data_IF_202860280388
#
_entry.id   IF_202860280388
#
_cell.length_a   1.000
_cell.length_b   1.000
_cell.length_c   1.000
_cell.angle_alpha   90.00
_cell.angle_beta   90.00
_cell.angle_gamma   90.00
#
_symmetry.space_group_name_H-M   'P 1'
#
loop_
_entity.id
_entity.type
_entity.pdbx_description
1 polymer ?
#
# COMPACT_ATOMS: atom_id res chain seq x y z
N UNK A 1 6.31 -2.10 3.63
CA UNK A 1 6.34 -0.87 2.71
C UNK A 1 5.82 -1.42 1.12
N UNK A 2 5.16 -0.79 0.63
CA UNK A 2 4.85 -0.87 -1.26
C UNK A 2 5.77 0.07 -1.99
N UNK A 3 6.90 -0.57 -2.23
CA UNK A 3 8.08 0.17 -3.17
C UNK A 3 7.32 -0.24 -4.28
N UNK A 4 7.40 0.88 -5.12
CA UNK A 4 7.07 0.91 -6.87
C UNK A 4 8.41 0.00 -7.06
N UNK A 5 7.73 -0.89 -8.04
CA UNK A 5 8.52 -1.88 -8.96
C UNK A 5 8.30 -1.27 -10.62
N UNK A 6 7.37 -1.71 -10.90
CA UNK A 6 6.83 -1.75 -12.84
C UNK A 6 5.75 -0.82 -12.64
N UNK A 7 5.33 -0.39 -13.49
CA UNK A 7 4.13 0.31 -13.97
C UNK A 7 4.05 0.73 -15.97
N UNK A 8 2.80 0.28 -16.14
CA UNK A 8 2.79 0.24 -17.80
C UNK A 8 2.80 1.94 -18.67
N UNK A 9 3.00 3.06 -17.91
CA UNK A 9 3.25 3.77 -18.50
C UNK A 9 4.80 4.19 -18.23
N UNK A 10 5.59 5.00 -18.82
CA UNK A 10 6.52 5.00 -18.69
C UNK A 10 7.19 6.79 -18.32
N UNK A 11 5.99 7.49 -17.62
CA UNK A 11 6.17 8.58 -16.86
C UNK A 11 6.50 8.30 -15.12
N UNK A 12 6.92 9.02 -15.16
CA UNK A 12 7.71 8.89 -13.29
C UNK A 12 5.67 8.93 -12.55
N UNK A 13 5.55 8.31 -11.09
CA UNK A 13 4.53 8.83 -10.68
C UNK A 13 4.64 10.27 -9.87
N UNK A 14 3.40 10.62 -10.42
CA UNK A 14 3.68 12.69 -9.90
C UNK A 14 3.47 12.71 -8.61
N UNK A 15 4.59 13.93 -7.66
CA UNK A 15 4.14 13.41 -6.13
C UNK A 15 3.20 14.83 -6.29
N UNK A 16 2.25 14.27 -5.26
CA UNK A 16 1.12 15.68 -4.81
C UNK A 16 1.12 15.98 -3.64
N UNK A 17 0.97 17.12 -2.73
CA UNK A 17 1.11 17.44 -1.86
C UNK A 17 -0.47 17.48 -0.86
N UNK A 18 -0.76 16.33 -0.07
CA UNK A 18 -2.40 16.30 0.37
C UNK A 18 -2.52 16.64 1.60
N UNK A 19 -3.23 16.92 2.40
CA UNK A 19 -3.88 16.36 4.19
C UNK A 19 -3.64 15.22 4.32
N UNK A 20 -3.15 15.39 5.72
CA UNK A 20 -2.67 14.40 6.76
C UNK A 20 -4.34 14.32 7.82
N UNK A 21 -4.14 13.02 7.57
CA UNK A 21 -5.14 12.91 9.29
C UNK A 21 -3.75 13.06 10.48
N UNK A 22 -4.44 12.96 11.90
CA UNK A 22 -2.95 12.56 12.58
C UNK A 22 -2.70 10.70 13.25
N UNK A 23 -2.05 10.89 12.10
CA UNK A 23 -1.06 9.45 12.11
C UNK A 23 0.18 9.63 11.63
N UNK A 24 1.00 8.72 12.04
CA UNK A 24 2.90 8.98 11.84
C UNK A 24 2.53 8.56 10.08
N UNK A 25 3.03 8.90 8.91
CA UNK A 25 2.92 8.64 7.50
C UNK A 25 4.76 7.85 7.84
N UNK A 26 4.72 7.04 6.88
CA UNK A 26 6.30 6.60 6.64
C UNK A 26 6.06 5.81 4.87
N UNK A 27 7.41 5.88 4.82
CA UNK A 27 7.41 6.08 3.12
C UNK A 27 6.95 4.37 2.76
N UNK A 28 6.10 4.48 1.92
CA UNK A 28 5.80 2.87 1.51
C UNK A 28 4.39 2.65 2.05
N UNK A 29 3.65 3.71 2.96
CA UNK A 29 2.35 3.25 3.50
C UNK A 29 0.93 3.51 2.44
N UNK A 30 0.38 2.53 2.40
CA UNK A 30 -0.92 2.64 2.13
C UNK A 30 -1.92 3.25 2.36
N UNK A 31 -2.72 4.76 2.04
CA UNK A 31 -3.66 5.88 2.09
C UNK A 31 -4.73 5.64 1.17
N UNK A 32 -5.14 6.36 1.81
CA UNK A 32 -6.46 6.92 0.84
C UNK A 32 -7.32 7.67 1.60
N UNK A 33 -7.97 8.85 0.64
CA UNK A 33 -9.00 10.01 1.28
C UNK A 33 -10.17 9.69 1.93
N UNK A 34 -9.92 10.50 3.03
CA UNK A 34 -11.32 9.76 3.97
C UNK A 34 -11.68 10.95 4.68
N UNK A 35 -12.41 11.91 4.45
CA UNK A 35 -13.43 13.31 5.30
C UNK A 35 -12.10 14.01 4.84
N UNK A 36 -11.72 14.28 3.67
CA UNK A 36 -10.63 15.11 3.56
C UNK A 36 -9.23 15.25 3.92
N UNK A 37 -9.09 14.17 4.30
CA UNK A 37 -7.88 14.00 4.96
C UNK A 37 -7.38 12.48 4.67
N UNK A 38 -6.01 12.40 4.70
CA UNK A 38 -5.32 10.91 4.33
C UNK A 38 -5.38 10.34 5.36
N UNK A 39 -6.07 8.94 5.53
CA UNK A 39 -5.64 7.91 6.25
C UNK A 39 -5.21 6.78 5.71
N UNK A 40 -5.01 5.31 7.00
CA UNK A 40 -4.36 4.34 6.38
C UNK A 40 -5.59 3.50 5.54
N UNK A 41 -5.03 2.70 4.30
CA UNK A 41 -5.56 2.13 3.76
C UNK A 41 -5.21 0.76 3.99
N UNK A 42 -6.20 0.10 5.03
CA UNK A 42 -5.06 -1.10 5.50
C UNK A 42 -7.28 -2.15 5.56
N UNK A 43 -6.85 -3.28 5.60
CA UNK A 43 -8.04 -4.54 5.72
C UNK A 43 -8.30 -4.40 3.87
N UNK A 44 -9.61 -4.30 4.19
CA UNK A 44 -10.04 -4.32 2.68
C UNK A 44 -10.62 -2.73 2.33
N UNK A 45 -10.16 -2.18 2.64
CA UNK A 45 -9.95 -0.62 2.11
C UNK A 45 -8.72 -0.30 0.46
N UNK A 46 -9.52 -0.40 -0.14
CA UNK A 46 -8.42 0.04 -1.72
C UNK A 46 -7.85 1.20 -1.31
N UNK A 47 -6.52 1.14 -1.28
CA UNK A 47 -5.55 2.05 -1.42
C UNK A 47 -5.62 3.10 -2.69
N UNK A 48 -5.48 4.68 -2.49
CA UNK A 48 -5.24 5.24 -3.57
C UNK A 48 -4.07 5.65 -4.02
N UNK A 49 -3.28 6.12 -3.04
CA UNK A 49 -2.13 7.00 -2.60
C UNK A 49 -1.18 5.97 -2.12
N UNK A 50 0.03 6.42 -1.83
CA UNK A 50 1.75 5.75 -1.79
C UNK A 50 1.73 7.13 -0.97
N UNK A 51 2.43 6.71 0.99
CA UNK A 51 2.80 8.06 1.10
C UNK A 51 4.61 8.02 0.69
N UNK A 52 5.15 9.02 0.54
CA UNK A 52 6.53 9.29 0.12
C UNK A 52 7.30 9.78 1.22
N UNK A 53 6.60 10.43 2.18
CA UNK A 53 7.03 11.18 3.55
C UNK A 53 7.01 10.36 4.54
N UNK A 54 8.32 10.57 5.85
CA UNK A 54 8.45 9.56 6.61
C UNK A 54 8.23 10.73 7.52
N UNK A 55 7.47 10.99 8.64
CA UNK A 55 8.15 11.40 10.10
C UNK A 55 7.90 10.82 11.14
N UNK A 56 8.92 11.20 12.19
CA UNK A 56 9.61 11.13 13.49
C UNK A 56 8.24 11.12 14.38
N UNK A 57 7.24 11.75 14.26
CA UNK A 57 6.12 12.19 15.22
C UNK A 57 4.66 11.71 14.29
N UNK A 58 3.70 11.62 14.91
CA UNK A 58 2.20 11.31 14.03
C UNK A 58 1.97 13.39 13.55
N UNK A 59 1.68 12.98 12.53
CA UNK A 59 1.03 14.69 12.17
C UNK A 59 0.02 14.90 12.33
N UNK A 60 -0.22 16.52 13.19
CA UNK A 60 -1.34 17.15 13.36
C UNK A 60 -2.51 17.42 12.10
N UNK A 61 -4.11 16.77 12.36
CA UNK A 61 -4.49 16.85 11.40
C UNK A 61 -4.58 18.10 10.64
N UNK A 62 -4.55 17.91 9.35
CA UNK A 62 -4.26 18.66 8.06
C UNK A 62 -3.34 18.86 7.46
N UNK A 63 -1.89 18.48 8.58
CA UNK A 63 -0.48 18.51 8.05
C UNK A 63 -0.37 18.34 6.28
N UNK A 64 0.10 18.75 5.27
CA UNK A 64 0.68 18.16 4.31
C UNK A 64 1.84 17.24 3.77
N UNK A 65 1.52 16.17 3.72
CA UNK A 65 2.13 15.11 3.44
C UNK A 65 2.46 14.92 1.64
N UNK A 66 3.68 14.45 1.40
CA UNK A 66 3.69 14.25 -0.37
C UNK A 66 3.52 13.03 -0.21
N UNK A 67 2.70 12.49 -1.39
CA UNK A 67 2.38 11.31 -1.57
C UNK A 67 2.21 11.06 -3.20
N UNK A 68 2.46 9.67 -3.91
CA UNK A 68 2.14 9.53 -5.42
C UNK A 68 0.72 8.86 -5.25
N UNK A 69 0.01 8.92 -6.48
CA UNK A 69 -1.36 8.21 -7.11
C UNK A 69 -1.01 6.51 -7.27
N UNK A 70 -1.67 5.80 -6.74
CA UNK A 70 -1.23 4.37 -7.21
C UNK A 70 -2.10 4.42 -8.67
N UNK A 71 -1.60 3.89 -9.63
CA UNK A 71 -2.29 3.66 -11.32
C UNK A 71 -2.58 2.39 -10.73
N UNK A 72 -3.80 1.77 -11.41
CA UNK A 72 -3.99 0.18 -11.76
C UNK A 72 -3.20 -0.67 -12.45
N UNK A 73 -2.17 -0.21 -13.41
CA UNK A 73 -0.99 -1.33 -13.58
C UNK A 73 0.16 -0.94 -12.86
N UNK A 74 0.31 -0.24 -12.22
CA UNK A 74 0.98 -0.47 -11.21
C UNK A 74 1.50 -1.35 -10.52
N UNK A 75 2.85 -2.17 -10.12
CA UNK A 75 3.04 -3.20 -9.73
C UNK A 75 4.18 -2.71 -8.32
N UNK A 76 4.03 -3.43 -7.13
CA UNK A 76 4.33 -2.96 -5.80
C UNK A 76 4.75 -3.70 -5.12
N UNK A 77 6.37 -3.78 -4.60
CA UNK A 77 7.15 -4.97 -4.16
C UNK A 77 6.49 -4.33 -2.84
N UNK A 78 6.23 -5.55 -1.95
CA UNK A 78 5.69 -5.77 -0.54
C UNK A 78 6.32 -7.14 0.29
N UNK A 79 5.67 -7.20 1.20
CA UNK A 79 5.99 -8.27 2.39
C UNK A 79 4.38 -8.78 2.87
N UNK A 80 4.26 -10.16 2.72
CA UNK A 80 2.87 -10.80 3.54
C UNK A 80 3.71 -10.57 5.11
N UNK A 81 2.38 -10.15 5.93
CA UNK A 81 2.46 -10.31 7.18
C UNK A 81 1.93 -11.20 7.93
N UNK A 82 1.62 -12.54 6.87
CA UNK A 82 1.44 -13.95 7.70
C UNK A 82 1.71 -15.07 6.68
N UNK A 83 1.52 -16.03 7.27
CA UNK A 83 2.06 -17.32 6.46
C UNK A 83 0.81 -16.81 5.72
N UNK A 84 1.70 -17.24 4.25
CA UNK A 84 0.94 -17.43 2.88
C UNK A 84 0.84 -18.95 1.70
N UNK A 85 0.99 -19.74 2.69
CA UNK A 85 1.04 -21.02 2.28
C UNK A 85 -0.08 -21.86 1.52
N UNK A 86 -1.37 -20.54 1.55
CA UNK A 86 -2.57 -21.24 0.65
C UNK A 86 -2.55 -19.93 -0.64
N UNK A 87 -1.66 -19.01 -0.46
CA UNK A 87 -2.27 -17.61 -1.42
C UNK A 87 -1.36 -18.53 -2.52
N UNK A 88 -2.26 -17.70 -3.78
CA UNK A 88 -1.69 -17.99 -4.84
C UNK A 88 -1.54 -17.05 -6.25
N UNK A 89 -0.64 -16.76 -6.97
CA UNK A 89 -0.55 -15.86 -7.88
C UNK A 89 -1.82 -15.59 -8.88
N UNK A 90 -2.76 -14.58 -8.38
CA UNK A 90 -3.83 -13.96 -9.08
C UNK A 90 -4.78 -14.09 -7.67
N UNK A 91 -4.41 -14.32 -6.75
CA UNK A 91 -5.39 -13.82 -5.37
C UNK A 91 -5.17 -12.27 -5.33
N UNK A 92 -6.21 -12.20 -4.50
CA UNK A 92 -6.50 -10.85 -3.97
C UNK A 92 -6.54 -11.09 -2.33
N UNK A 93 -6.01 -10.42 -2.07
CA UNK A 93 -5.28 -10.41 -0.40
C UNK A 93 -5.47 -8.68 0.18
N UNK A 94 -5.51 -8.78 1.53
CA UNK A 94 -6.07 -7.81 2.21
C UNK A 94 -4.88 -7.13 2.49
N UNK A 95 -5.17 -5.56 2.71
CA UNK A 95 -4.08 -4.66 3.27
C UNK A 95 -3.91 -5.07 4.64
N UNK A 96 -2.55 -5.32 5.05
CA UNK A 96 -2.09 -5.23 6.80
C UNK A 96 -2.08 -3.99 7.65
N UNK A 97 -2.80 -4.33 8.47
CA UNK A 97 -3.10 -3.09 10.01
C UNK A 97 -1.86 -2.18 9.35
N UNK A 98 -0.65 -2.18 9.45
CA UNK A 98 -0.11 -1.04 9.38
C UNK A 98 -0.09 -0.26 8.00
N UNK A 99 -0.71 -0.40 7.04
CA UNK A 99 -0.78 -0.46 5.88
C UNK A 99 0.38 -0.42 5.02
N UNK A 100 1.07 -1.16 5.62
CA UNK A 100 3.12 -1.27 4.71
C UNK A 100 3.05 -2.80 4.52
N UNK A 101 2.47 -3.68 4.34
CA UNK A 101 2.11 -5.11 4.22
C UNK A 101 0.96 -5.55 3.81
N UNK A 102 0.83 -6.79 3.05
CA UNK A 102 -0.41 -7.90 2.47
C UNK A 102 -0.15 -8.52 3.47
N UNK A 103 -1.48 -9.17 3.90
CA UNK A 103 -1.97 -10.43 4.63
C UNK A 103 -2.14 -11.36 3.70
N UNK A 104 -2.65 -12.50 4.36
CA UNK A 104 -2.94 -14.20 3.24
C UNK A 104 -4.29 -13.81 3.62
N UNK A 105 -5.00 -13.00 3.55
CA UNK A 105 -6.56 -13.46 3.78
C UNK A 105 -6.77 -13.08 2.44
N UNK A 106 -8.31 -13.61 1.80
CA UNK A 106 -8.45 -13.35 0.80
C UNK A 106 -10.33 -13.14 0.08
N UNK A 107 -10.58 -13.19 1.45
CA UNK A 107 -12.05 -12.29 1.77
C UNK A 107 -11.90 -10.51 1.60
N UNK A 108 -12.50 -10.27 0.39
CA UNK A 108 -12.49 -8.91 0.09
C UNK A 108 -11.18 -8.26 -0.08
N UNK A 109 -10.67 -9.11 -0.73
CA UNK A 109 -9.14 -8.73 -0.63
C UNK A 109 -9.16 -7.61 -2.65
N UNK A 110 -8.10 -6.15 -1.47
CA UNK A 110 -8.04 -5.34 -2.70
C UNK A 110 -6.37 -5.31 -3.50
N UNK A 111 -5.45 -6.15 -3.07
CA UNK A 111 -4.16 -6.18 -3.70
C UNK A 111 -4.09 -7.82 -4.37
N UNK A 112 -4.24 -7.64 -5.83
CA UNK A 112 -3.46 -9.14 -6.23
C UNK A 112 -2.00 -9.30 -5.77
N UNK A 113 -1.75 -10.57 -6.30
CA UNK A 113 -0.82 -10.91 -6.08
C UNK A 113 -0.23 -11.45 -7.24
N UNK A 114 0.91 -10.80 -7.76
CA UNK A 114 1.26 -11.55 -8.95
C UNK A 114 2.25 -11.79 -9.39
N UNK A 115 3.51 -11.93 -8.53
CA UNK A 115 4.80 -12.99 -7.93
C UNK A 115 4.99 -13.14 -6.22
N UNK A 116 5.40 -14.27 -6.22
CA UNK A 116 5.92 -14.52 -4.51
C UNK A 116 7.01 -15.03 -4.66
N UNK A 117 7.72 -14.62 -3.80
CA UNK A 117 9.58 -15.02 -3.73
C UNK A 117 9.58 -16.00 -2.69
N UNK A 118 8.15 -16.36 -2.32
CA UNK A 118 8.22 -17.13 -0.52
C UNK A 118 7.02 -17.00 -0.39
N UNK A 119 6.87 -17.45 0.35
CA UNK A 119 5.60 -18.01 1.30
C UNK A 119 5.00 -17.63 3.09
N UNK A 120 6.34 -17.61 3.68
CA UNK A 120 6.41 -17.27 4.70
C UNK A 120 6.18 -16.19 5.33
N UNK A 121 4.96 -16.14 6.34
CA UNK A 121 5.22 -14.70 6.87
C UNK A 121 6.93 -13.55 7.02
N UNK A 122 6.98 -12.33 6.27
CA UNK A 122 7.63 -11.73 5.65
C UNK A 122 8.73 -11.68 4.32
N UNK A 123 7.96 -12.79 3.79
CA UNK A 123 8.09 -13.18 2.49
C UNK A 123 8.14 -12.34 1.37
N UNK A 124 8.76 -11.86 0.69
CA UNK A 124 8.45 -10.60 -0.71
C UNK A 124 7.64 -11.19 -1.71
N UNK A 125 6.66 -10.36 -1.83
CA UNK A 125 5.72 -10.62 -2.98
C UNK A 125 5.43 -9.13 -4.07
N UNK A 126 5.36 -9.41 -5.15
CA UNK A 126 4.88 -8.56 -6.23
C UNK A 126 3.31 -8.07 -6.39
N UNK A 127 2.64 -7.46 -6.03
CA UNK A 127 0.99 -7.08 -6.07
C UNK A 127 0.72 -5.58 -7.16
N UNK A 128 -0.57 -5.54 -7.69
CA UNK A 128 -0.75 -4.67 -8.11
C UNK A 128 -2.37 -4.17 -7.39
N UNK A 129 -2.79 -3.20 -7.12
CA UNK A 129 -3.94 -2.64 -6.86
C UNK A 129 -4.99 -2.29 -7.60
N UNK A 130 -5.62 -3.35 -8.84
CA UNK A 130 -6.10 -2.77 -9.87
C UNK A 130 -7.67 -2.15 -9.57
#
# INVERSE_FOLDING_TARGET
>A
MFAPYTHDSMHTHPIEELPCSAIQPDVGMAMVMSGGQLVKAAGTTKPTYLSVTRKEAACAAGDLIQVIRIDPGAKFMTTFSADAAAIKVGDKVTIGTDAMSVTATTTNGVAEVVQMMGNASGSECIVRIP
#
